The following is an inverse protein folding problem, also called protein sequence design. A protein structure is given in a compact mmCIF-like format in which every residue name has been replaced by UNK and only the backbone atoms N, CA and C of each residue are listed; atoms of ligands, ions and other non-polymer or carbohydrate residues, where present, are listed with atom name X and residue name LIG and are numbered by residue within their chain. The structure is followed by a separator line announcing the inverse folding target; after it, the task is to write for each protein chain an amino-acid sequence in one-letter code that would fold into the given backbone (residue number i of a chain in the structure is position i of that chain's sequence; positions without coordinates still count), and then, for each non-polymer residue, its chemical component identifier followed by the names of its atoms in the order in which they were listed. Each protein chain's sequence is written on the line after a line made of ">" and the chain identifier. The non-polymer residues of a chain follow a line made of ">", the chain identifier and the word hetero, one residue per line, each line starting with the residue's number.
data_IF_491518978583
#
_entry.id   IF_491518978583
#
_cell.length_a   1.000
_cell.length_b   1.000
_cell.length_c   1.000
_cell.angle_alpha   90.00
_cell.angle_beta   90.00
_cell.angle_gamma   90.00
#
_symmetry.space_group_name_H-M   'P 1'
#
loop_
_entity.id
_entity.type
_entity.pdbx_description
1 polymer ?
#
# COMPACT_ATOMS: atom_id res chain seq x y z
N UNK A 33 -5.12 19.03 -3.19
CA UNK A 33 -4.43 18.94 -4.48
C UNK A 33 -3.80 17.56 -4.66
N UNK A 34 -4.54 16.52 -4.28
CA UNK A 34 -4.08 15.15 -4.40
C UNK A 34 -4.40 14.63 -5.79
N UNK A 35 -3.46 13.89 -6.38
CA UNK A 35 -3.64 13.32 -7.71
C UNK A 35 -3.15 11.89 -7.71
N UNK A 36 -3.98 10.98 -8.19
CA UNK A 36 -3.65 9.57 -8.30
C UNK A 36 -3.57 9.17 -9.76
N UNK A 37 -2.55 8.38 -10.10
CA UNK A 37 -2.39 7.90 -11.47
C UNK A 37 -2.00 6.43 -11.42
N UNK A 38 -2.67 5.61 -12.22
CA UNK A 38 -2.49 4.17 -12.21
C UNK A 38 -2.32 3.69 -13.64
N UNK A 39 -1.30 2.86 -13.88
CA UNK A 39 -1.02 2.32 -15.20
C UNK A 39 -0.92 0.80 -15.14
N UNK A 40 -1.60 0.14 -16.08
CA UNK A 40 -1.41 -1.29 -16.34
C UNK A 40 -1.55 -2.13 -15.07
N UNK A 41 -2.53 -1.79 -14.25
CA UNK A 41 -2.73 -2.46 -12.97
C UNK A 41 -3.96 -3.35 -13.03
N UNK A 42 -4.16 -4.10 -11.95
CA UNK A 42 -5.28 -5.02 -11.83
C UNK A 42 -5.87 -4.91 -10.44
N UNK A 43 -7.20 -4.90 -10.36
CA UNK A 43 -7.86 -4.89 -9.07
C UNK A 43 -7.73 -3.59 -8.31
N UNK A 44 -8.38 -2.54 -8.79
CA UNK A 44 -8.35 -1.23 -8.14
C UNK A 44 -9.70 -0.99 -7.48
N UNK A 45 -9.67 -0.62 -6.20
CA UNK A 45 -10.86 -0.21 -5.47
C UNK A 45 -10.67 1.21 -4.97
N UNK A 46 -11.62 2.09 -5.30
CA UNK A 46 -11.56 3.49 -4.89
C UNK A 46 -12.84 3.78 -4.13
N UNK A 47 -12.74 3.84 -2.81
CA UNK A 47 -13.91 4.06 -1.98
C UNK A 47 -13.63 3.59 -0.57
N UNK A 48 -14.69 3.60 0.23
CA UNK A 48 -14.60 3.26 1.64
C UNK A 48 -15.33 1.95 1.93
N UNK A 49 -14.89 1.28 3.00
CA UNK A 49 -15.51 0.05 3.49
C UNK A 49 -15.52 -1.05 2.43
N UNK A 50 -14.46 -1.10 1.63
CA UNK A 50 -14.33 -2.12 0.61
C UNK A 50 -13.61 -3.34 1.17
N UNK A 51 -13.82 -4.48 0.51
CA UNK A 51 -13.16 -5.72 0.87
C UNK A 51 -12.45 -6.27 -0.36
N UNK A 52 -11.22 -6.74 -0.17
CA UNK A 52 -10.43 -7.30 -1.25
C UNK A 52 -9.68 -8.52 -0.76
N UNK A 53 -9.71 -9.59 -1.56
CA UNK A 53 -9.00 -10.82 -1.26
C UNK A 53 -8.12 -11.16 -2.44
N UNK A 54 -6.82 -11.33 -2.19
CA UNK A 54 -5.85 -11.63 -3.22
C UNK A 54 -5.28 -13.02 -2.97
N UNK A 55 -5.33 -13.87 -3.97
CA UNK A 55 -4.83 -15.24 -3.87
C UNK A 55 -3.68 -15.46 -4.82
N UNK A 56 -2.73 -16.29 -4.40
CA UNK A 56 -1.57 -16.60 -5.21
C UNK A 56 -1.89 -17.47 -6.41
N UNK B 33 0.09 19.04 -2.05
CA UNK B 33 0.76 18.77 -3.31
C UNK B 33 1.27 17.33 -3.37
N UNK B 34 0.45 16.40 -2.89
CA UNK B 34 0.79 14.99 -2.88
C UNK B 34 0.42 14.37 -4.21
N UNK B 35 1.29 13.50 -4.72
CA UNK B 35 1.05 12.83 -5.99
C UNK B 35 1.43 11.36 -5.85
N UNK B 36 0.51 10.48 -6.25
CA UNK B 36 0.73 9.04 -6.22
C UNK B 36 0.77 8.50 -7.64
N UNK B 37 1.71 7.60 -7.90
CA UNK B 37 1.83 6.98 -9.21
C UNK B 37 2.09 5.50 -9.02
N UNK B 38 1.35 4.67 -9.74
CA UNK B 38 1.41 3.22 -9.59
C UNK B 38 1.53 2.59 -10.97
N UNK B 39 2.47 1.66 -11.13
CA UNK B 39 2.69 0.97 -12.39
C UNK B 39 2.67 -0.53 -12.19
N UNK B 40 1.93 -1.22 -13.06
CA UNK B 40 2.00 -2.68 -13.18
C UNK B 40 1.80 -3.38 -11.84
N UNK B 41 0.86 -2.88 -11.05
CA UNK B 41 0.61 -3.41 -9.72
C UNK B 41 -0.69 -4.19 -9.69
N UNK B 42 -0.95 -4.82 -8.55
CA UNK B 42 -2.14 -5.62 -8.35
C UNK B 42 -2.71 -5.33 -6.97
N UNK B 43 -4.03 -5.20 -6.89
CA UNK B 43 -4.69 -5.01 -5.62
C UNK B 43 -4.45 -3.66 -4.98
N UNK B 44 -5.00 -2.61 -5.56
CA UNK B 44 -4.86 -1.25 -5.04
C UNK B 44 -6.18 -0.84 -4.41
N UNK B 45 -6.12 -0.35 -3.17
CA UNK B 45 -7.27 0.22 -2.49
C UNK B 45 -6.95 1.67 -2.13
N UNK B 46 -7.82 2.59 -2.53
CA UNK B 46 -7.64 4.01 -2.27
C UNK B 46 -8.89 4.48 -1.54
N UNK B 47 -8.78 4.66 -0.23
CA UNK B 47 -9.91 5.05 0.57
C UNK B 47 -9.68 4.70 2.03
N UNK B 48 -10.72 4.87 2.82
CA UNK B 48 -10.65 4.66 4.26
C UNK B 48 -11.49 3.45 4.67
N UNK B 49 -11.10 2.85 5.79
CA UNK B 49 -11.82 1.73 6.40
C UNK B 49 -11.92 0.55 5.45
N UNK B 50 -10.88 0.33 4.66
CA UNK B 50 -10.84 -0.80 3.74
C UNK B 50 -10.22 -2.01 4.41
N UNK B 51 -10.53 -3.18 3.87
CA UNK B 51 -9.97 -4.44 4.34
C UNK B 51 -9.32 -5.16 3.18
N UNK B 52 -8.13 -5.71 3.42
CA UNK B 52 -7.40 -6.44 2.39
C UNK B 52 -6.76 -7.67 3.00
N UNK B 53 -6.88 -8.79 2.31
CA UNK B 53 -6.28 -10.05 2.73
C UNK B 53 -5.43 -10.58 1.58
N UNK B 54 -4.15 -10.83 1.85
CA UNK B 54 -3.21 -11.31 0.85
C UNK B 54 -2.76 -12.71 1.25
N UNK B 55 -2.89 -13.65 0.32
CA UNK B 55 -2.51 -15.03 0.56
C UNK B 55 -1.38 -15.44 -0.37
N UNK B 56 -0.50 -16.30 0.14
CA UNK B 56 0.62 -16.78 -0.64
C UNK B 56 0.22 -17.74 -1.75
N UNK C 33 5.29 18.69 -0.90
CA UNK C 33 5.93 18.25 -2.13
C UNK C 33 6.31 16.77 -2.05
N UNK C 34 5.42 15.97 -1.49
CA UNK C 34 5.64 14.54 -1.33
C UNK C 34 5.21 13.83 -2.61
N UNK C 35 6.00 12.85 -3.03
CA UNK C 35 5.70 12.07 -4.22
C UNK C 35 5.95 10.60 -3.95
N UNK C 36 4.97 9.77 -4.26
CA UNK C 36 5.06 8.33 -4.09
C UNK C 36 5.05 7.65 -5.45
N UNK C 37 5.91 6.65 -5.63
CA UNK C 37 5.96 5.90 -6.87
C UNK C 37 6.10 4.43 -6.54
N UNK C 38 5.29 3.60 -7.18
CA UNK C 38 5.22 2.17 -6.89
C UNK C 38 5.28 1.40 -8.20
N UNK C 39 6.15 0.39 -8.27
CA UNK C 39 6.30 -0.43 -9.46
C UNK C 39 6.15 -1.90 -9.11
N UNK C 40 5.36 -2.61 -9.91
CA UNK C 40 5.30 -4.07 -9.90
C UNK C 40 5.05 -4.62 -8.50
N UNK C 41 4.16 -3.97 -7.76
CA UNK C 41 3.87 -4.35 -6.38
C UNK C 41 2.51 -5.01 -6.28
N UNK C 42 2.21 -5.50 -5.08
CA UNK C 42 0.95 -6.18 -4.81
C UNK C 42 0.42 -5.71 -3.47
N UNK C 43 -0.89 -5.47 -3.41
CA UNK C 43 -1.52 -5.10 -2.16
C UNK C 43 -1.16 -3.72 -1.65
N UNK C 44 -1.63 -2.68 -2.33
CA UNK C 44 -1.37 -1.30 -1.95
C UNK C 44 -2.65 -0.72 -1.36
N UNK C 45 -2.53 -0.12 -0.17
CA UNK C 45 -3.63 0.61 0.45
C UNK C 45 -3.19 2.05 0.67
N UNK C 46 -3.98 2.99 0.18
CA UNK C 46 -3.68 4.41 0.31
C UNK C 46 -4.88 5.06 0.99
N UNK C 47 -4.75 5.35 2.27
CA UNK C 47 -5.84 5.91 3.03
C UNK C 47 -5.62 5.68 4.51
N UNK C 48 -6.65 6.02 5.28
CA UNK C 48 -6.59 5.94 6.73
C UNK C 48 -7.52 4.85 7.25
N UNK C 49 -7.17 4.33 8.43
CA UNK C 49 -7.98 3.34 9.14
C UNK C 49 -8.19 2.08 8.31
N UNK C 50 -7.18 1.70 7.55
CA UNK C 50 -7.24 0.49 6.74
C UNK C 50 -6.72 -0.70 7.53
N UNK C 51 -7.13 -1.89 7.10
CA UNK C 51 -6.67 -3.14 7.69
C UNK C 51 -6.09 -4.02 6.60
N UNK C 52 -4.96 -4.64 6.90
CA UNK C 52 -4.29 -5.52 5.95
C UNK C 52 -3.75 -6.74 6.67
N UNK C 53 -3.97 -7.91 6.09
CA UNK C 53 -3.47 -9.17 6.63
C UNK C 53 -2.68 -9.87 5.54
N UNK C 54 -1.43 -10.20 5.84
CA UNK C 54 -0.53 -10.85 4.89
C UNK C 54 -0.20 -12.24 5.41
N UNK C 55 -0.42 -13.25 4.59
CA UNK C 55 -0.15 -14.63 4.95
C UNK C 55 0.93 -15.22 4.08
N UNK C 56 1.74 -16.10 4.66
CA UNK C 56 2.82 -16.75 3.94
C UNK C 56 2.33 -17.77 2.92
N UNK D 33 10.44 18.04 0.29
CA UNK D 33 11.04 17.43 -0.89
C UNK D 33 11.30 15.94 -0.67
N UNK D 34 10.35 15.27 -0.03
CA UNK D 34 10.45 13.85 0.26
C UNK D 34 9.95 13.06 -0.94
N UNK D 35 10.65 11.98 -1.27
CA UNK D 35 10.28 11.12 -2.39
C UNK D 35 10.41 9.67 -1.97
N UNK D 36 9.35 8.89 -2.21
CA UNK D 36 9.33 7.47 -1.90
C UNK D 36 9.25 6.68 -3.19
N UNK D 37 10.02 5.60 -3.26
CA UNK D 37 10.00 4.73 -4.43
C UNK D 37 10.02 3.28 -3.96
N UNK D 38 9.14 2.47 -4.51
CA UNK D 38 8.96 1.09 -4.09
C UNK D 38 8.94 0.20 -5.33
N UNK D 39 9.72 -0.89 -5.29
CA UNK D 39 9.80 -1.83 -6.40
C UNK D 39 9.52 -3.24 -5.91
N UNK D 40 8.67 -3.95 -6.64
CA UNK D 40 8.49 -5.40 -6.49
C UNK D 40 8.20 -5.79 -5.04
N UNK D 41 7.37 -5.00 -4.37
CA UNK D 41 7.07 -5.21 -2.97
C UNK D 41 5.65 -5.75 -2.81
N UNK D 42 5.32 -6.09 -1.57
CA UNK D 42 4.01 -6.64 -1.23
C UNK D 42 3.53 -6.00 0.06
N UNK D 43 2.25 -5.64 0.09
CA UNK D 43 1.66 -5.11 1.30
C UNK D 43 2.13 -3.72 1.67
N UNK D 44 1.75 -2.71 0.90
CA UNK D 44 2.12 -1.33 1.15
C UNK D 44 0.90 -0.59 1.68
N UNK D 45 1.08 0.11 2.80
CA UNK D 45 0.05 0.99 3.35
C UNK D 45 0.61 2.40 3.43
N UNK D 46 -0.10 3.35 2.85
CA UNK D 46 0.32 4.75 2.84
C UNK D 46 -0.82 5.56 3.45
N UNK D 47 -0.66 5.96 4.70
CA UNK D 47 -1.69 6.68 5.40
C UNK D 47 -1.49 6.58 6.90
N UNK D 48 -2.48 7.07 7.63
CA UNK D 48 -2.42 7.12 9.08
C UNK D 48 -3.43 6.17 9.70
N UNK D 49 -3.12 5.74 10.93
CA UNK D 49 -4.01 4.89 11.73
C UNK D 49 -4.33 3.58 11.02
N UNK D 50 -3.35 3.04 10.30
CA UNK D 50 -3.52 1.78 9.61
C UNK D 50 -3.10 0.62 10.51
N UNK D 51 -3.61 -0.56 10.20
CA UNK D 51 -3.26 -1.78 10.91
C UNK D 51 -2.75 -2.81 9.91
N UNK D 52 -1.67 -3.50 10.26
CA UNK D 52 -1.09 -4.51 9.40
C UNK D 52 -0.65 -5.70 10.24
N UNK D 53 -0.97 -6.90 9.77
CA UNK D 53 -0.58 -8.13 10.43
C UNK D 53 0.15 -9.00 9.42
N UNK D 54 1.37 -9.41 9.75
CA UNK D 54 2.20 -10.22 8.87
C UNK D 54 2.41 -11.57 9.52
N UNK D 55 2.11 -12.63 8.79
CA UNK D 55 2.26 -13.99 9.29
C UNK D 55 3.29 -14.76 8.48
N UNK D 56 4.02 -15.64 9.15
CA UNK D 56 5.03 -16.44 8.49
C UNK D 56 4.46 -17.50 7.58
N UNK E 33 15.54 17.05 1.55
CA UNK E 33 16.07 16.28 0.43
C UNK E 33 16.21 14.80 0.79
N UNK E 34 15.20 14.28 1.49
CA UNK E 34 15.19 12.88 1.91
C UNK E 34 14.62 12.03 0.79
N UNK E 35 15.23 10.86 0.57
CA UNK E 35 14.78 9.94 -0.46
C UNK E 35 14.78 8.53 0.10
N UNK E 36 13.67 7.83 -0.07
CA UNK E 36 13.52 6.45 0.38
C UNK E 36 13.37 5.54 -0.83
N UNK E 37 14.05 4.40 -0.80
CA UNK E 37 13.95 3.43 -1.88
C UNK E 37 13.85 2.04 -1.27
N UNK E 38 12.89 1.25 -1.75
CA UNK E 38 12.60 -0.07 -1.20
C UNK E 38 12.51 -1.06 -2.34
N UNK E 39 13.19 -2.20 -2.20
CA UNK E 39 13.18 -3.25 -3.21
C UNK E 39 12.79 -4.58 -2.59
N UNK E 40 11.87 -5.29 -3.25
CA UNK E 40 11.57 -6.69 -2.96
C UNK E 40 11.26 -6.91 -1.48
N UNK E 41 10.51 -6.00 -0.90
CA UNK E 41 10.19 -6.05 0.52
C UNK E 41 8.74 -6.45 0.73
N UNK E 42 8.39 -6.64 2.00
CA UNK E 42 7.04 -7.04 2.38
C UNK E 42 6.62 -6.24 3.60
N UNK E 43 5.37 -5.77 3.60
CA UNK E 43 4.84 -5.08 4.75
C UNK E 43 5.43 -3.71 4.99
N UNK E 44 5.13 -2.75 4.12
CA UNK E 44 5.62 -1.38 4.24
C UNK E 44 4.47 -0.49 4.69
N UNK E 45 4.71 0.29 5.74
CA UNK E 45 3.76 1.30 6.20
C UNK E 45 4.44 2.66 6.15
N UNK E 46 3.81 3.61 5.48
CA UNK E 46 4.34 4.96 5.34
C UNK E 46 3.28 5.91 5.87
N UNK E 47 3.48 6.41 7.07
CA UNK E 47 2.52 7.29 7.70
C UNK E 47 2.72 7.31 9.20
N UNK E 48 1.78 7.95 9.88
CA UNK E 48 1.86 8.14 11.32
C UNK E 48 0.77 7.34 12.03
N UNK E 49 1.05 7.00 13.29
CA UNK E 49 0.10 6.31 14.16
C UNK E 49 -0.34 4.97 13.58
N UNK E 50 0.59 4.29 12.92
CA UNK E 50 0.31 2.98 12.35
C UNK E 50 0.64 1.88 13.36
N UNK E 51 0.03 0.72 13.16
CA UNK E 51 0.28 -0.45 13.99
C UNK E 51 0.69 -1.60 13.09
N UNK E 52 1.71 -2.34 13.51
CA UNK E 52 2.20 -3.48 12.75
C UNK E 52 2.54 -4.61 13.70
N UNK E 53 2.12 -5.82 13.35
CA UNK E 53 2.41 -7.02 14.12
C UNK E 53 3.06 -8.04 13.20
N UNK E 54 4.24 -8.52 13.57
CA UNK E 54 4.99 -9.47 12.77
C UNK E 54 5.10 -10.77 13.56
N UNK E 55 4.70 -11.87 12.93
CA UNK E 55 4.74 -13.18 13.56
C UNK E 55 5.70 -14.10 12.82
N UNK E 56 6.36 -14.98 13.57
CA UNK E 56 7.30 -15.92 13.00
C UNK E 56 6.63 -17.01 12.19
#
# INVERSE_FOLDING_TARGET
>A
HMPSLHNIPVPETNYLGNTPTMPFSSLPPTDESIKYTIYNSTGIQIGAYNYMEIGGTSSSLLDSTNTNFKEEPAAKYQAIFDNTTSLT
>B
HMPSLHNIPVPETNYLGNTPTMPFSSLPPTDESIKYTIYNSTGIQIGAYNYMEIGGTSSSLLDSTNTNFKEEPAAKYQAIFDNTTSLT
>C
HMPSLHNIPVPETNYLGNTPTMPFSSLPPTDESIKYTIYNSTGIQIGAYNYMEIGGTSSSLLDSTNTNFKEEPAAKYQAIFDNTTSLT
>D
HMPSLHNIPVPETNYLGNTPTMPFSSLPPTDESIKYTIYNSTGIQIGAYNYMEIGGTSSSLLDSTNTNFKEEPAAKYQAIFDNTTSLT
>E
HMPSLHNIPVPETNYLGNTPTMPFSSLPPTDESIKYTIYNSTGIQIGAYNYMEIGGTSSSLLDSTNTNFKEEPAAKYQAIFDNTTSLT
#
